data_IF_231619011391
#
_entry.id   IF_231619011391
#
_cell.length_a   1.000
_cell.length_b   1.000
_cell.length_c   1.000
_cell.angle_alpha   90.00
_cell.angle_beta   90.00
_cell.angle_gamma   90.00
#
_symmetry.space_group_name_H-M   'P 1'
#
loop_
_entity.id
_entity.type
_entity.pdbx_description
1 polymer ?
#
# COMPACT_ATOMS: atom_id res chain seq x y z
N UNK A 1 16.99 15.45 -31.98
CA UNK A 1 17.17 13.27 -32.66
C UNK A 1 16.79 12.89 -30.88
N UNK A 2 15.86 12.94 -30.09
CA UNK A 2 15.94 12.59 -28.68
C UNK A 2 16.76 11.04 -28.21
N UNK A 3 17.25 11.19 -27.32
CA UNK A 3 17.94 10.13 -26.52
C UNK A 3 17.11 9.61 -25.85
N UNK A 4 16.29 8.35 -26.35
CA UNK A 4 15.78 7.44 -25.64
C UNK A 4 16.99 6.62 -24.81
N UNK A 5 16.83 7.50 -23.41
CA UNK A 5 17.85 6.27 -22.69
C UNK A 5 17.28 5.37 -22.53
N UNK A 6 17.81 4.35 -22.53
CA UNK A 6 17.57 2.87 -22.50
C UNK A 6 17.07 2.70 -21.08
N UNK A 7 16.11 3.12 -19.99
CA UNK A 7 15.95 2.57 -18.89
C UNK A 7 16.36 1.34 -18.69
N UNK A 8 17.24 0.91 -17.77
CA UNK A 8 17.31 -0.68 -17.60
C UNK A 8 16.02 -1.24 -16.85
N UNK A 9 15.31 -2.49 -16.92
CA UNK A 9 14.69 -3.01 -16.62
C UNK A 9 14.55 -2.94 -14.77
N UNK A 10 13.84 -2.43 -14.22
CA UNK A 10 13.52 -2.30 -13.37
C UNK A 10 12.90 -3.69 -11.92
N UNK A 11 14.08 -4.60 -12.11
CA UNK A 11 14.29 -5.92 -11.82
C UNK A 11 14.07 -6.16 -10.46
N UNK A 12 13.85 -5.36 -10.03
CA UNK A 12 13.94 -5.36 -8.35
C UNK A 12 12.56 -4.84 -8.29
N UNK A 13 12.19 -3.57 -8.41
CA UNK A 13 10.67 -3.67 -8.56
C UNK A 13 9.50 -4.83 -9.27
N UNK A 14 9.87 -5.67 -10.36
CA UNK A 14 9.28 -6.57 -10.66
C UNK A 14 9.26 -7.80 -9.87
N UNK A 15 10.25 -8.00 -9.23
CA UNK A 15 10.88 -9.39 -8.17
C UNK A 15 9.92 -8.55 -7.18
N UNK A 16 9.22 -7.38 -6.87
CA UNK A 16 8.52 -6.79 -5.55
C UNK A 16 6.77 -6.95 -6.02
N UNK A 17 6.51 -7.00 -7.32
CA UNK A 17 5.50 -7.10 -7.52
C UNK A 17 5.10 -8.73 -7.86
N UNK A 18 6.18 -9.87 -8.06
CA UNK A 18 5.85 -10.97 -8.21
C UNK A 18 5.57 -11.79 -6.53
N UNK A 19 6.20 -10.87 -5.66
CA UNK A 19 6.22 -11.74 -4.38
C UNK A 19 4.72 -10.78 -3.66
N UNK A 20 4.24 -9.56 -4.16
CA UNK A 20 2.85 -9.01 -4.47
C UNK A 20 1.70 -10.11 -4.32
N UNK A 21 2.01 -10.54 -5.49
CA UNK A 21 0.98 -11.61 -6.23
C UNK A 21 1.57 -13.00 -5.08
N UNK A 22 2.02 -13.48 -4.88
CA UNK A 22 2.74 -15.07 -4.33
C UNK A 22 1.84 -14.76 -2.96
N UNK A 23 2.32 -13.18 -1.81
CA UNK A 23 1.36 -13.47 -1.25
C UNK A 23 0.02 -13.24 -0.68
N UNK A 24 -0.63 -12.43 -1.69
CA UNK A 24 -1.85 -12.76 -1.82
C UNK A 24 -2.47 -14.28 -2.07
N UNK A 25 -2.05 -15.07 -3.05
CA UNK A 25 -2.46 -15.79 -3.12
C UNK A 25 -1.86 -16.51 -1.78
N UNK A 26 -0.65 -16.67 -1.01
CA UNK A 26 -0.86 -17.74 0.38
C UNK A 26 -1.76 -17.37 1.52
N UNK A 27 -2.25 -15.54 1.00
CA UNK A 27 -3.17 -15.35 1.90
C UNK A 27 -4.81 -16.17 2.05
N UNK A 28 -4.82 -15.93 0.91
CA UNK A 28 -6.12 -16.99 0.43
C UNK A 28 -6.46 -18.58 0.39
N UNK A 29 -5.08 -19.01 0.48
CA UNK A 29 -4.43 -19.94 0.49
C UNK A 29 -4.32 -20.86 1.88
N UNK A 30 -3.93 -19.75 2.82
CA UNK A 30 -4.09 -20.02 4.35
C UNK A 30 -5.40 -19.87 5.00
N UNK A 31 -6.48 -18.92 4.22
CA UNK A 31 -7.65 -18.95 4.97
C UNK A 31 -8.77 -19.19 3.96
N UNK A 32 -9.03 -20.94 3.88
CA UNK A 32 -9.76 -21.44 3.38
C UNK A 32 -11.14 -20.61 2.68
N UNK A 33 -11.31 -19.99 4.30
CA UNK A 33 -12.84 -19.28 4.13
C UNK A 33 -12.87 -18.18 3.43
N UNK A 34 -11.47 -17.64 3.25
CA UNK A 34 -11.59 -15.93 2.91
C UNK A 34 -12.49 -15.88 1.55
N UNK A 35 -12.28 -16.31 0.82
CA UNK A 35 -12.92 -16.06 -0.78
C UNK A 35 -14.24 -15.78 -0.39
N UNK A 36 -15.04 -16.68 0.79
CA UNK A 36 -16.30 -16.20 1.13
C UNK A 36 -16.72 -15.12 1.75
N UNK A 37 -15.78 -15.21 2.92
CA UNK A 37 -15.96 -14.09 3.68
C UNK A 37 -16.24 -12.92 2.86
N UNK A 38 -15.00 -12.56 1.40
CA UNK A 38 -14.59 -11.16 0.80
C UNK A 38 -16.18 -11.51 -0.13
N UNK A 39 -16.48 -12.23 -0.67
CA UNK A 39 -18.00 -12.51 -1.27
C UNK A 39 -19.00 -11.84 -0.68
N UNK A 40 -19.00 -12.62 0.78
CA UNK A 40 -20.07 -11.57 1.66
C UNK A 40 -20.19 -10.42 2.37
N UNK A 41 -18.44 -9.62 2.07
CA UNK A 41 -18.30 -8.33 2.59
C UNK A 41 -18.80 -7.40 1.19
N UNK A 42 -18.57 -8.33 0.10
CA UNK A 42 -18.73 -7.16 -1.36
C UNK A 42 -20.07 -7.17 -1.50
N UNK A 43 -20.90 -8.54 -1.46
CA UNK A 43 -22.12 -8.58 -1.22
C UNK A 43 -23.19 -7.79 -0.37
N UNK A 44 -22.63 -7.20 1.22
CA UNK A 44 -22.93 -6.63 2.08
C UNK A 44 -22.85 -5.45 2.23
N UNK A 45 -22.05 -4.52 1.39
CA UNK A 45 -21.65 -2.96 0.61
C UNK A 45 -23.16 -2.61 0.24
N UNK A 46 -24.14 -1.90 0.96
CA UNK A 46 -25.13 -0.50 1.05
C UNK A 46 -25.05 1.00 1.18
N UNK A 47 -25.89 1.28 0.26
CA UNK A 47 -25.86 2.52 0.19
C UNK A 47 -26.21 2.87 1.63
N UNK A 48 -25.63 3.32 2.56
CA UNK A 48 -25.67 3.94 3.61
C UNK A 48 -25.82 5.84 3.26
N UNK A 49 -26.70 6.39 4.21
CA UNK A 49 -26.70 7.95 4.70
C UNK A 49 -25.56 8.13 5.67
N UNK A 50 -24.90 8.68 5.47
CA UNK A 50 -23.59 9.58 6.03
C UNK A 50 -23.81 10.84 6.92
N UNK A 51 -24.68 11.55 6.17
CA UNK A 51 -25.44 12.40 6.56
C UNK A 51 -25.83 12.73 5.34
N UNK A 52 -26.99 14.01 6.00
CA UNK A 52 -28.42 14.18 6.02
C UNK A 52 -28.17 14.37 3.73
N UNK A 53 -28.49 13.93 3.14
CA UNK A 53 -28.51 13.82 1.31
C UNK A 53 -27.45 13.43 1.19
N UNK A 54 -26.07 13.25 1.96
CA UNK A 54 -24.83 12.29 1.25
C UNK A 54 -24.83 10.68 1.93
N UNK A 55 -25.25 9.95 0.51
CA UNK A 55 -25.28 8.12 0.66
C UNK A 55 -23.93 7.74 0.19
N UNK A 56 -23.46 6.57 0.29
CA UNK A 56 -22.20 6.89 -0.21
C UNK A 56 -21.89 4.90 0.35
N UNK A 57 -21.00 3.91 -0.52
CA UNK A 57 -21.10 2.75 -0.38
C UNK A 57 -20.51 2.30 1.10
N UNK A 58 -21.22 1.34 1.83
CA UNK A 58 -20.74 1.03 3.05
C UNK A 58 -21.09 -0.63 3.88
N UNK A 59 -20.08 -1.22 4.20
CA UNK A 59 -20.52 -2.41 4.72
C UNK A 59 -21.22 -2.46 6.07
N UNK A 60 -22.50 -2.93 5.80
CA UNK A 60 -23.43 -3.16 6.87
C UNK A 60 -22.90 -3.91 8.07
N UNK A 61 -22.16 -5.22 7.84
CA UNK A 61 -21.93 -5.95 8.93
C UNK A 61 -20.10 -5.48 8.68
N UNK A 62 -19.88 -6.30 10.29
CA UNK A 62 -18.10 -5.93 10.56
C UNK A 62 -17.68 -7.08 9.83
N UNK A 63 -17.24 -7.33 9.14
CA UNK A 63 -15.98 -8.06 8.53
C UNK A 63 -15.05 -8.16 8.89
N UNK A 64 -14.21 -8.42 10.08
CA UNK A 64 -13.10 -8.60 10.87
C UNK A 64 -12.51 -8.95 10.06
N UNK A 65 -12.59 -10.69 9.67
CA UNK A 65 -11.79 -11.41 9.12
C UNK A 65 -10.95 -10.95 7.87
N UNK A 66 -11.43 -10.38 7.12
CA UNK A 66 -11.50 -9.94 5.67
C UNK A 66 -10.47 -8.71 6.46
N UNK A 67 -10.44 -7.67 7.20
CA UNK A 67 -10.02 -6.81 7.21
C UNK A 67 -8.28 -7.07 7.73
N UNK A 68 -8.62 -8.66 9.12
CA UNK A 68 -7.51 -9.19 9.38
C UNK A 68 -6.70 -9.76 8.47
N UNK A 69 -7.11 -10.03 7.62
CA UNK A 69 -6.51 -11.21 6.42
C UNK A 69 -5.65 -9.81 5.50
N UNK A 70 -6.42 -8.58 5.66
CA UNK A 70 -6.00 -7.26 4.55
C UNK A 70 -4.96 -7.33 5.74
N UNK A 71 -4.75 -6.27 6.52
CA UNK A 71 -3.73 -6.08 7.75
C UNK A 71 -2.61 -7.10 7.84
N UNK A 72 -2.80 -8.65 7.92
CA UNK A 72 -1.78 -9.69 7.66
C UNK A 72 -1.05 -9.58 6.45
N UNK A 73 -1.61 -9.40 5.39
CA UNK A 73 -1.02 -9.05 3.95
C UNK A 73 -0.34 -7.94 3.73
N UNK A 74 -0.67 -6.48 4.63
CA UNK A 74 0.01 -4.86 4.09
C UNK A 74 0.72 -5.53 5.04
N UNK A 75 1.11 -5.93 6.39
CA UNK A 75 1.93 -5.96 7.04
C UNK A 75 3.41 -6.68 6.76
N UNK A 76 3.10 -7.93 5.78
CA UNK A 76 4.05 -9.17 5.35
C UNK A 76 4.46 -8.37 4.49
N UNK A 77 3.65 -7.65 3.69
CA UNK A 77 4.44 -6.83 2.42
C UNK A 77 4.81 -5.67 2.42
N UNK A 78 5.15 -4.81 3.39
CA UNK A 78 5.44 -3.40 4.19
C UNK A 78 6.75 -3.73 4.61
N UNK A 79 7.24 -4.98 5.64
CA UNK A 79 8.48 -5.72 5.54
C UNK A 79 9.17 -6.44 4.77
N UNK A 80 8.41 -7.29 3.44
CA UNK A 80 9.10 -6.89 2.14
C UNK A 80 9.92 -6.04 1.99
N UNK A 81 9.00 -4.98 1.76
CA UNK A 81 9.78 -3.71 0.95
C UNK A 81 11.00 -2.86 1.70
N UNK A 82 10.89 -3.19 3.03
CA UNK A 82 12.04 -2.94 4.09
C UNK A 82 13.15 -3.26 3.00
N UNK A 83 13.46 -5.13 3.32
CA UNK A 83 14.17 -5.59 2.46
C UNK A 83 14.92 -5.48 1.05
N UNK A 84 13.63 -5.07 0.17
CA UNK A 84 13.70 -4.65 -1.22
C UNK A 84 14.53 -3.23 -0.92
N UNK A 85 14.19 -2.28 -0.18
CA UNK A 85 14.84 -0.88 -0.58
C UNK A 85 16.02 -0.86 0.24
N UNK A 86 16.80 -2.10 1.28
CA UNK A 86 18.33 -2.75 0.98
C UNK A 86 18.68 -2.96 0.37
N UNK A 87 18.74 -3.66 -0.34
CA UNK A 87 18.65 -4.42 -1.75
C UNK A 87 19.25 -3.30 -2.99
N UNK A 88 18.15 -2.61 -2.80
CA UNK A 88 18.23 -1.31 -3.91
C UNK A 88 19.54 -0.40 -3.31
N UNK A 89 19.75 -0.13 -2.29
CA UNK A 89 21.00 0.09 -1.55
C UNK A 89 21.92 -0.47 -1.77
N UNK A 90 22.25 -1.67 -1.69
CA UNK A 90 23.18 -2.52 -2.21
C UNK A 90 23.50 -2.35 -3.76
N UNK A 91 22.47 -2.60 -4.54
CA UNK A 91 23.00 -2.68 -5.86
C UNK A 91 22.66 -1.19 -6.57
N UNK A 92 23.06 -0.17 -5.47
CA UNK A 92 23.31 1.45 -5.84
C UNK A 92 22.39 1.87 -7.31
N UNK A 93 21.14 1.34 -7.06
CA UNK A 93 20.11 2.08 -7.71
C UNK A 93 20.00 3.76 -7.72
N UNK A 94 19.27 4.29 -8.74
CA UNK A 94 19.05 5.63 -8.52
C UNK A 94 17.88 6.19 -7.45
N UNK A 95 18.56 7.50 -6.92
CA UNK A 95 17.29 7.70 -5.86
C UNK A 95 16.36 7.54 -6.36
N UNK A 96 15.39 7.83 -7.79
CA UNK A 96 14.30 7.99 -8.23
C UNK A 96 13.45 6.21 -7.53
N UNK A 97 13.95 5.65 -7.67
CA UNK A 97 13.20 3.73 -7.62
C UNK A 97 13.77 3.82 -6.17
N UNK A 98 14.29 4.07 -5.07
CA UNK A 98 14.63 4.21 -3.55
C UNK A 98 13.64 4.79 -3.28
N UNK A 99 13.09 6.10 -3.47
CA UNK A 99 12.35 7.06 -2.99
C UNK A 99 10.19 6.20 -3.07
N UNK A 100 10.71 5.47 -4.47
CA UNK A 100 9.31 4.78 -4.70
C UNK A 100 9.13 3.62 -3.75
N UNK A 101 9.88 2.81 -3.71
CA UNK A 101 10.53 2.04 -2.18
C UNK A 101 10.33 2.65 -0.76
N UNK A 102 10.69 3.76 -0.42
CA UNK A 102 10.35 4.29 0.64
C UNK A 102 8.90 4.38 0.79
N UNK A 103 8.27 5.27 -0.40
CA UNK A 103 6.80 5.31 -0.84
C UNK A 103 6.11 4.58 -0.26
N UNK A 104 6.23 3.34 -1.12
CA UNK A 104 5.58 2.22 -1.19
C UNK A 104 5.79 1.41 0.82
N UNK A 105 6.83 1.44 1.38
CA UNK A 105 6.79 1.47 2.78
C UNK A 105 5.73 1.86 3.23
N UNK A 106 5.95 3.25 3.11
CA UNK A 106 5.37 3.93 4.11
C UNK A 106 3.97 4.48 3.81
N UNK A 107 3.13 3.65 2.68
CA UNK A 107 1.68 3.50 2.24
C UNK A 107 1.44 2.21 3.01
N UNK A 108 2.15 1.14 2.75
CA UNK A 108 1.78 0.12 3.18
C UNK A 108 2.16 0.12 5.04
N UNK A 109 2.84 0.87 5.29
CA UNK A 109 2.58 0.94 7.21
C UNK A 109 1.27 1.72 7.49
N UNK A 110 0.98 2.61 6.53
CA UNK A 110 -0.20 3.07 6.97
C UNK A 110 -1.51 2.68 6.77
N UNK A 111 -1.56 1.52 5.86
CA UNK A 111 -2.25 0.62 5.47
C UNK A 111 -2.75 -0.83 6.91
N UNK A 112 -1.42 -1.07 7.22
CA UNK A 112 -1.43 -2.03 8.47
C UNK A 112 -1.91 -1.30 9.37
N UNK A 113 -1.45 0.34 9.92
CA UNK A 113 -2.00 0.54 11.22
C UNK A 113 -3.64 1.30 10.89
N UNK A 114 -4.18 1.40 9.58
CA UNK A 114 -5.72 1.96 9.38
C UNK A 114 -6.51 0.47 9.57
N UNK A 115 -5.83 -0.87 9.10
CA UNK A 115 -6.77 -1.88 9.10
C UNK A 115 -6.38 -2.60 10.60
N UNK A 116 -5.94 -2.73 10.28
CA UNK A 116 -5.67 -2.76 12.44
C UNK A 116 -6.75 -1.85 13.06
N UNK A 117 -7.07 -0.86 13.17
CA UNK A 117 -8.07 0.02 13.94
C UNK A 117 -9.02 -0.79 13.55
N UNK A 118 -9.58 -0.56 11.98
CA UNK A 118 -10.35 -1.06 11.77
C UNK A 118 -11.17 -2.47 12.00
N UNK A 119 -9.90 -3.14 12.23
CA UNK A 119 -10.33 -4.76 12.65
C UNK A 119 -10.83 -4.75 14.03
N UNK A 120 -10.05 -4.13 14.64
CA UNK A 120 -10.31 -3.83 16.14
C UNK A 120 -11.21 -3.07 16.70
N UNK A 121 -11.85 -1.77 15.58
CA UNK A 121 -13.25 -1.60 15.99
C UNK A 121 -13.24 0.09 16.86
N UNK A 122 -11.94 0.22 16.41
CA UNK A 122 -11.56 1.62 17.17
C UNK A 122 -11.76 2.82 16.18
N UNK A 123 -11.96 2.59 14.72
CA UNK A 123 -12.50 2.91 13.56
C UNK A 123 -13.60 2.99 12.72
N UNK A 124 -14.38 3.61 12.33
CA UNK A 124 -15.32 3.08 11.39
C UNK A 124 -14.90 3.17 9.57
N UNK A 125 -15.53 2.70 8.76
CA UNK A 125 -15.39 2.42 7.59
C UNK A 125 -15.05 3.35 6.95
N UNK A 126 -15.61 4.76 7.25
CA UNK A 126 -15.37 6.16 6.53
C UNK A 126 -14.13 6.41 7.26
N UNK A 127 -13.74 6.68 8.08
CA UNK A 127 -12.80 6.75 9.21
C UNK A 127 -11.62 5.96 8.63
N UNK A 128 -11.65 4.62 7.91
CA UNK A 128 -10.61 4.27 7.22
C UNK A 128 -10.43 4.50 5.88
N UNK A 129 -11.60 4.79 5.21
CA UNK A 129 -11.04 5.32 3.36
C UNK A 129 -10.48 6.71 3.52
N UNK A 130 -10.91 7.65 4.95
CA UNK A 130 -10.01 8.97 5.03
C UNK A 130 -8.73 8.52 4.85
N UNK A 131 -8.31 7.41 5.89
CA UNK A 131 -6.76 7.33 6.35
C UNK A 131 -5.87 6.66 5.18
N UNK A 132 -6.75 6.15 4.43
CA UNK A 132 -6.17 5.27 3.42
C UNK A 132 -6.28 6.29 2.48
N UNK A 133 -6.78 7.42 1.93
CA UNK A 133 -6.58 8.61 1.14
C UNK A 133 -5.56 9.78 1.19
N UNK A 134 -5.29 9.77 2.89
CA UNK A 134 -4.50 10.23 3.49
C UNK A 134 -3.17 9.71 3.19
N UNK A 135 -3.10 8.29 3.71
CA UNK A 135 -1.71 7.64 3.11
C UNK A 135 -1.18 7.46 1.38
N UNK A 136 -2.29 7.59 0.59
CA UNK A 136 -1.80 7.27 -0.70
C UNK A 136 -1.44 8.78 -1.44
N UNK A 137 -2.30 9.86 -0.88
CA UNK A 137 -1.15 11.56 -0.87
C UNK A 137 -0.08 11.85 -0.32
N UNK A 138 -0.09 11.19 0.78
CA UNK A 138 1.02 11.27 2.12
C UNK A 138 2.65 10.16 1.12
N UNK A 139 2.11 9.24 0.71
CA UNK A 139 2.84 8.40 -0.23
C UNK A 139 3.61 8.78 -1.57
N UNK A 140 2.46 10.28 -2.37
CA UNK A 140 3.26 10.70 -3.55
C UNK A 140 3.75 11.90 -2.89
N UNK A 141 4.03 12.52 -1.83
CA UNK A 141 4.56 13.42 -1.30
C UNK A 141 5.50 13.22 -0.50
N UNK A 142 5.64 12.01 -0.06
CA UNK A 142 7.10 11.26 0.61
C UNK A 142 7.81 11.29 -0.71
N UNK A 143 7.51 10.86 -1.41
CA UNK A 143 8.59 10.25 -3.06
C UNK A 143 8.76 11.26 -3.33
N UNK A 144 8.07 12.37 -3.47
CA UNK A 144 8.25 14.34 -4.55
C UNK A 144 9.45 14.41 -3.69
N UNK A 145 9.36 14.53 -1.93
CA UNK A 145 10.16 15.14 -1.04
C UNK A 145 11.87 14.70 -1.20
N UNK A 146 11.59 13.14 -1.25
CA UNK A 146 12.69 12.64 -1.13
C UNK A 146 13.78 12.81 -2.54
N UNK A 147 12.81 12.40 -3.23
CA UNK A 147 13.44 12.60 -4.93
C UNK A 147 14.44 14.39 -5.11
N UNK A 148 13.22 15.36 -4.54
CA UNK A 148 13.69 16.77 -4.83
C UNK A 148 14.82 17.41 -3.55
N UNK A 149 14.78 16.40 -2.50
CA UNK A 149 16.15 16.95 -1.75
C UNK A 149 17.69 15.77 -2.35
N UNK A 150 17.18 14.88 -2.91
CA UNK A 150 18.29 14.21 -3.31
C UNK A 150 18.95 15.02 -4.63
N UNK A 151 18.03 15.42 -5.54
CA UNK A 151 18.71 16.39 -6.55
C UNK A 151 19.04 17.37 -6.46
N UNK A 152 18.85 17.78 -5.25
CA UNK A 152 19.77 19.14 -4.77
C UNK A 152 20.65 19.27 -4.26
N UNK A 153 21.35 18.25 -3.21
CA UNK A 153 22.05 17.49 -2.89
C UNK A 153 23.28 17.02 -3.77
N UNK A 154 22.59 16.58 -5.12
CA UNK A 154 23.62 16.40 -6.23
C UNK A 154 24.24 17.56 -6.52
N UNK A 155 23.13 18.31 -6.88
CA UNK A 155 23.60 19.76 -8.00
C UNK A 155 24.42 20.52 -6.91
N UNK A 156 24.68 21.02 -5.54
CA UNK A 156 25.32 20.92 -4.73
C UNK A 156 27.05 20.66 -4.68
N UNK A 157 27.09 19.25 -4.87
CA UNK A 157 28.27 18.42 -4.95
C UNK A 157 29.41 18.33 -6.52
N UNK A 158 28.54 18.85 -7.08
CA UNK A 158 29.23 18.79 -8.85
C UNK A 158 29.68 20.39 -9.05
#
# INVERSE_FOLDING_TARGET
>A
MDERTKDKPDIIGLLSFGFFLVLLGLIFSANPDLHVKTYEFLKDMSLQEIYPGVKFFAPTLRHSEVYTAAFQFSLAFAVFNILMLALRFIFREPWSRKAGTASSIFFWSGAVFSLNQLAGGFIDWFTFLGLILIFIGGSIVFASVIRLVMLRIIATKG
#
